data_IF_374331227231
#
_entry.id   IF_374331227231
#
_cell.length_a   1.000
_cell.length_b   1.000
_cell.length_c   1.000
_cell.angle_alpha   90.00
_cell.angle_beta   90.00
_cell.angle_gamma   90.00
#
_symmetry.space_group_name_H-M   'P 1'
#
loop_
_entity.id
_entity.type
_entity.pdbx_description
1 polymer ?
#
# COMPACT_ATOMS: atom_id res chain seq x y z
N UNK A 1 63.51 -7.11 -2.82
CA UNK A 1 62.40 -8.29 -3.24
C UNK A 1 61.14 -8.58 -2.09
N UNK A 2 59.90 -7.96 -2.36
CA UNK A 2 59.01 -8.56 -3.22
C UNK A 2 58.16 -9.45 -1.76
N UNK A 3 57.38 -8.97 -2.58
CA UNK A 3 55.93 -9.72 -1.37
C UNK A 3 55.00 -9.21 -0.39
N UNK A 4 54.42 -8.12 -0.80
CA UNK A 4 52.80 -8.47 -1.45
C UNK A 4 51.90 -9.77 -1.19
N UNK A 5 50.75 -9.69 -0.33
CA UNK A 5 49.86 -10.55 -1.12
C UNK A 5 48.51 -10.12 0.36
N UNK A 6 48.13 -8.93 0.38
CA UNK A 6 46.92 -8.47 -0.11
C UNK A 6 45.66 -9.30 0.87
N UNK A 7 45.09 -8.01 1.87
CA UNK A 7 43.90 -8.30 2.63
C UNK A 7 43.17 -9.24 1.88
N UNK A 8 42.35 -10.20 2.99
CA UNK A 8 41.50 -11.04 2.61
C UNK A 8 40.05 -10.13 1.56
N UNK A 9 39.81 -9.95 0.49
CA UNK A 9 38.88 -9.44 -0.34
C UNK A 9 38.21 -10.99 -0.71
N UNK A 10 37.46 -11.62 0.45
CA UNK A 10 36.42 -12.55 0.57
C UNK A 10 35.10 -11.84 1.17
N UNK A 11 35.21 -10.80 0.89
CA UNK A 11 33.29 -10.33 0.86
C UNK A 11 32.79 -10.80 -0.60
N UNK A 12 31.66 -12.08 -0.12
CA UNK A 12 31.20 -12.51 -1.27
C UNK A 12 30.06 -11.35 -1.71
N UNK A 13 30.23 -10.58 -2.58
CA UNK A 13 29.40 -9.17 -3.39
C UNK A 13 27.92 -9.18 -3.23
N UNK A 14 27.61 -10.99 -2.82
CA UNK A 14 25.95 -10.92 -2.80
C UNK A 14 25.33 -10.52 -1.58
N UNK A 15 26.15 -10.69 -0.45
CA UNK A 15 25.24 -10.42 0.80
C UNK A 15 25.04 -8.95 1.02
N UNK A 16 25.43 -8.14 0.53
CA UNK A 16 24.95 -6.50 1.18
C UNK A 16 23.43 -6.22 -0.16
N UNK A 17 23.31 -6.63 -1.33
CA UNK A 17 22.18 -6.38 -2.03
C UNK A 17 21.22 -7.14 -1.26
N UNK A 18 21.24 -8.79 -1.00
CA UNK A 18 20.01 -9.55 -0.08
C UNK A 18 19.85 -8.79 1.15
N UNK A 19 20.26 -7.99 1.90
CA UNK A 19 19.92 -7.62 3.10
C UNK A 19 19.52 -6.51 2.88
N UNK A 20 19.97 -5.09 1.61
CA UNK A 20 19.21 -4.00 1.36
C UNK A 20 17.56 -3.92 0.79
N UNK A 21 17.68 -5.37 0.27
CA UNK A 21 16.46 -5.69 -0.45
C UNK A 21 15.43 -6.28 0.37
N UNK A 22 15.95 -6.52 1.43
CA UNK A 22 15.65 -7.59 3.15
C UNK A 22 14.68 -5.81 3.48
N UNK A 23 15.49 -5.34 3.98
CA UNK A 23 15.01 -3.85 4.52
C UNK A 23 14.13 -2.80 3.78
N UNK A 24 13.97 -3.01 2.52
CA UNK A 24 12.92 -2.19 1.51
C UNK A 24 11.89 -2.88 1.31
N UNK A 25 11.87 -4.02 1.33
CA UNK A 25 10.64 -4.73 1.27
C UNK A 25 9.98 -4.76 2.78
N UNK A 26 10.61 -4.97 3.96
CA UNK A 26 10.37 -4.02 5.37
C UNK A 26 9.32 -3.27 5.50
N UNK A 27 10.20 -2.37 4.95
CA UNK A 27 9.53 -0.70 4.50
C UNK A 27 8.59 -0.76 3.64
N UNK A 28 8.16 -1.31 2.43
CA UNK A 28 7.38 -1.14 2.08
C UNK A 28 6.06 -1.76 2.46
N UNK A 29 6.53 -3.21 3.46
CA UNK A 29 5.28 -3.83 4.06
C UNK A 29 4.76 -2.70 4.78
N UNK A 30 5.75 -1.99 5.53
CA UNK A 30 5.26 -1.19 6.64
C UNK A 30 4.41 0.50 6.58
N UNK A 31 4.98 0.52 5.30
CA UNK A 31 4.00 1.71 4.69
C UNK A 31 3.00 1.24 3.98
N UNK A 32 3.48 0.83 2.71
CA UNK A 32 2.72 0.46 1.82
C UNK A 32 2.99 1.74 0.24
N UNK A 33 2.50 1.37 -0.97
CA UNK A 33 2.75 2.12 -2.03
C UNK A 33 1.65 2.40 -2.37
N UNK A 34 1.24 3.41 -3.09
CA UNK A 34 0.56 4.14 -3.98
C UNK A 34 0.63 3.34 -5.13
N UNK A 35 -0.26 2.44 -5.78
CA UNK A 35 -0.20 1.69 -7.21
C UNK A 35 -0.10 3.14 -8.00
N UNK A 36 -0.33 4.20 -8.23
CA UNK A 36 -0.48 5.12 -9.73
C UNK A 36 0.53 5.52 -9.53
N UNK A 37 1.20 6.12 -8.49
CA UNK A 37 2.18 6.85 -8.62
C UNK A 37 3.72 5.69 -8.39
N UNK A 38 3.73 4.93 -7.34
CA UNK A 38 4.50 3.91 -7.69
C UNK A 38 5.97 3.42 -8.70
N UNK A 39 6.79 3.56 -8.83
CA UNK A 39 7.78 3.12 -9.45
C UNK A 39 7.88 1.79 -10.06
N UNK A 40 7.99 1.03 -11.44
CA UNK A 40 8.29 -0.69 -11.12
C UNK A 40 8.92 -0.82 -10.23
N UNK A 41 10.31 -0.42 -10.01
CA UNK A 41 11.66 -0.48 -9.28
C UNK A 41 10.89 -0.62 -7.93
N UNK A 42 9.78 -0.02 -7.48
CA UNK A 42 9.56 -0.05 -5.86
C UNK A 42 8.38 -1.31 -5.78
N UNK A 43 7.95 -1.24 -6.40
CA UNK A 43 6.53 -2.34 -7.32
C UNK A 43 7.04 -3.64 -6.86
N UNK A 44 8.33 -4.19 -7.13
CA UNK A 44 8.70 -5.45 -6.84
C UNK A 44 8.87 -5.74 -5.56
N UNK A 45 9.52 -5.17 -4.84
CA UNK A 45 9.03 -5.31 -3.14
C UNK A 45 8.61 -4.92 -2.54
N UNK A 46 7.21 -5.20 -2.96
CA UNK A 46 5.94 -5.15 -2.66
C UNK A 46 5.52 -6.95 -2.17
N UNK A 47 4.87 -7.54 -1.43
CA UNK A 47 4.90 -8.58 -1.36
C UNK A 47 3.69 -9.50 -2.50
N UNK A 48 3.85 -10.56 -2.85
CA UNK A 48 3.85 -10.95 -4.25
C UNK A 48 3.82 -10.88 -5.29
N UNK A 49 4.56 -9.37 -5.75
CA UNK A 49 4.96 -8.91 -6.57
C UNK A 49 6.40 -9.15 -7.21
N UNK A 50 7.13 -9.27 -8.62
CA UNK A 50 8.03 -9.78 -8.82
C UNK A 50 8.23 -8.56 -10.04
N UNK A 51 9.38 -8.62 -10.73
CA UNK A 51 9.94 -7.97 -11.97
C UNK A 51 8.60 -7.79 -12.94
N UNK A 52 8.45 -9.13 -13.45
CA UNK A 52 6.89 -9.11 -14.54
C UNK A 52 5.56 -8.92 -14.16
N UNK A 53 5.06 -9.02 -12.87
CA UNK A 53 4.46 -8.61 -12.41
C UNK A 53 4.13 -6.99 -12.14
N UNK A 54 5.48 -6.26 -11.58
CA UNK A 54 5.77 -4.95 -11.53
C UNK A 54 4.72 -4.33 -13.01
N UNK A 55 6.28 -4.77 -13.91
CA UNK A 55 5.89 -4.81 -15.45
C UNK A 55 4.50 -4.82 -16.13
N UNK A 56 3.92 -5.39 -15.31
CA UNK A 56 2.52 -5.38 -16.26
C UNK A 56 1.34 -4.61 -15.60
N UNK A 57 1.85 -4.30 -14.48
CA UNK A 57 0.98 -3.28 -13.37
C UNK A 57 0.90 -1.94 -14.32
N UNK A 58 2.77 -1.55 -14.66
CA UNK A 58 3.31 -0.30 -15.19
C UNK A 58 2.44 -0.10 -16.53
N UNK A 59 2.43 -1.40 -17.59
CA UNK A 59 1.47 -1.18 -18.59
C UNK A 59 0.60 -1.17 -18.82
N UNK A 60 -0.77 -1.65 -17.70
CA UNK A 60 -1.59 -1.99 -17.70
C UNK A 60 -2.28 -0.72 -17.09
N UNK A 61 -1.50 0.18 -16.32
CA UNK A 61 -1.41 1.84 -15.73
C UNK A 61 -1.70 2.53 -17.74
N UNK A 62 -0.83 2.23 -18.20
CA UNK A 62 -0.90 3.29 -19.85
C UNK A 62 -1.47 3.19 -20.50
N UNK A 63 -1.96 1.86 -20.52
CA UNK A 63 -3.50 1.03 -21.24
C UNK A 63 -4.70 1.57 -20.72
N UNK A 64 -4.71 1.28 -19.59
CA UNK A 64 -6.66 1.70 -19.03
C UNK A 64 -6.73 2.81 -18.24
N UNK A 65 -5.44 3.92 -18.16
CA UNK A 65 -5.58 4.94 -16.54
C UNK A 65 -5.22 4.51 -15.69
N UNK A 66 -5.28 5.07 -14.68
CA UNK A 66 -4.87 5.13 -13.58
C UNK A 66 -6.03 4.03 -12.59
N UNK A 67 -5.50 3.18 -11.35
CA UNK A 67 -6.39 2.35 -11.01
C UNK A 67 -7.04 2.88 -9.80
N UNK A 68 -8.87 2.83 -10.02
CA UNK A 68 -9.66 3.50 -9.03
C UNK A 68 -10.06 3.10 -7.88
N UNK A 69 -9.56 1.77 -8.21
CA UNK A 69 -9.35 0.53 -6.55
C UNK A 69 -9.19 -0.60 -7.16
N UNK A 70 -8.66 -1.16 -5.93
CA UNK A 70 -7.70 -2.51 -5.52
C UNK A 70 -8.51 -3.85 -6.98
N UNK A 71 -9.40 -3.25 -6.79
CA UNK A 71 -10.35 -4.91 -7.29
C UNK A 71 -9.76 -4.91 -8.95
N UNK A 72 -9.32 -4.09 -9.60
CA UNK A 72 -9.12 -3.64 -10.54
C UNK A 72 -7.32 -4.21 -11.12
N UNK A 73 -6.43 -4.67 -9.75
CA UNK A 73 -5.62 -5.12 -9.85
C UNK A 73 -5.85 -7.01 -10.35
N UNK A 74 -6.95 -7.41 -10.04
CA UNK A 74 -7.37 -8.83 -10.66
C UNK A 74 -7.46 -8.76 -12.04
N UNK A 75 -7.36 -7.33 -12.63
CA UNK A 75 -7.68 -7.68 -14.15
C UNK A 75 -6.42 -8.16 -14.90
N UNK A 76 -5.11 -7.28 -14.65
CA UNK A 76 -4.11 -7.12 -14.62
C UNK A 76 -3.61 -8.62 -14.73
N UNK A 77 -1.99 -8.67 -16.12
CA UNK A 77 -2.01 -10.22 -16.35
C UNK A 77 -1.09 -11.11 -15.18
N UNK A 78 -1.24 -11.80 -14.79
CA UNK A 78 -0.57 -12.81 -13.63
C UNK A 78 -0.86 -12.29 -11.85
N UNK A 79 -1.76 -11.59 -12.23
CA UNK A 79 -2.65 -11.56 -10.73
C UNK A 79 -3.36 -12.44 -10.74
N UNK A 80 -2.75 -13.49 -10.26
CA UNK A 80 -3.87 -14.42 -9.45
C UNK A 80 -4.43 -14.39 -8.22
N UNK A 81 -5.70 -15.30 -7.45
CA UNK A 81 -5.97 -14.85 -6.49
C UNK A 81 -5.27 -14.36 -5.14
N UNK A 82 -4.34 -15.60 -5.28
CA UNK A 82 -3.43 -15.59 -4.48
C UNK A 82 -2.01 -14.43 -4.06
N UNK A 83 -1.11 -13.91 -5.51
CA UNK A 83 -1.16 -12.81 -5.68
C UNK A 83 -1.54 -11.63 -5.09
N UNK A 84 -2.99 -11.30 -5.63
CA UNK A 84 -3.77 -10.70 -4.91
C UNK A 84 -3.93 -10.33 -3.88
N UNK A 85 -4.14 -11.20 -2.95
CA UNK A 85 -4.19 -11.18 -1.49
C UNK A 85 -3.23 -11.06 -0.83
N UNK A 86 -1.71 -11.36 -1.30
CA UNK A 86 -0.43 -10.74 -0.69
C UNK A 86 0.37 -9.40 -1.02
N UNK A 87 -0.30 -9.11 -2.15
CA UNK A 87 -0.19 -7.58 -2.69
C UNK A 87 -0.99 -6.84 -1.89
N UNK A 88 -2.51 -6.94 -2.14
CA UNK A 88 -3.69 -6.08 -1.78
C UNK A 88 -3.48 -5.30 -0.50
N UNK A 89 -3.31 -5.78 0.77
CA UNK A 89 -2.97 -4.70 1.85
C UNK A 89 -1.49 -3.79 1.78
N UNK A 90 -1.18 -4.00 0.89
CA UNK A 90 0.32 -2.91 1.09
C UNK A 90 -0.13 -1.89 -0.59
N UNK A 91 -1.09 -1.83 -0.72
CA UNK A 91 -1.33 -1.12 -1.94
C UNK A 91 -2.44 0.05 -2.11
N UNK A 92 -1.78 1.22 -1.93
CA UNK A 92 -2.90 2.57 -1.52
C UNK A 92 -3.38 2.87 -3.07
N UNK A 93 -4.61 3.81 -2.82
CA UNK A 93 -4.81 4.14 -4.03
C UNK A 93 -5.63 5.39 -3.49
N UNK A 94 -5.14 6.67 -3.80
CA UNK A 94 -5.08 8.05 -3.49
C UNK A 94 -6.00 8.82 -4.24
N UNK A 95 -7.19 8.92 -4.03
CA UNK A 95 -7.34 10.08 -5.02
C UNK A 95 -7.25 11.01 -5.84
N UNK A 96 -6.46 11.70 -4.89
CA UNK A 96 -5.69 13.17 -5.74
C UNK A 96 -4.86 12.56 -7.07
N UNK A 97 -4.23 11.07 -6.98
CA UNK A 97 -3.50 10.52 -8.11
C UNK A 97 -4.79 10.49 -9.04
N UNK A 98 -5.91 9.94 -8.78
CA UNK A 98 -7.00 9.92 -9.86
C UNK A 98 -7.23 10.93 -10.49
N UNK A 99 -6.65 12.31 -9.70
CA UNK A 99 -7.55 14.02 -10.56
C UNK A 99 -6.00 14.34 -11.19
N UNK A 100 -4.98 13.70 -10.96
CA UNK A 100 -3.46 14.55 -11.47
C UNK A 100 -3.20 14.02 -13.10
N UNK A 101 -4.79 13.14 -13.17
CA UNK A 101 -4.22 12.30 -14.39
C UNK A 101 -5.23 12.90 -15.47
N UNK A 102 -6.27 13.94 -15.05
CA UNK A 102 -6.62 14.84 -15.77
C UNK A 102 -5.73 16.05 -16.66
N UNK A 103 -5.25 16.46 -15.72
CA UNK A 103 -4.10 17.45 -16.09
C UNK A 103 -3.05 17.17 -17.03
N UNK A 104 -2.64 16.26 -17.60
CA UNK A 104 -1.59 16.11 -18.67
C UNK A 104 -2.22 16.38 -19.78
N UNK A 105 -1.46 16.73 -21.01
CA UNK A 105 -1.84 17.90 -22.53
C UNK A 105 -2.05 16.43 -23.32
N UNK A 106 -2.57 15.19 -23.07
CA UNK A 106 -2.59 14.48 -23.50
C UNK A 106 -4.37 13.61 -23.06
N UNK A 107 -5.03 13.72 -24.34
CA UNK A 107 -6.76 13.53 -24.34
C UNK A 107 -6.63 12.19 -23.52
N UNK A 108 -7.57 12.04 -22.31
CA UNK A 108 -8.09 10.69 -21.59
C UNK A 108 -8.48 10.22 -22.57
N UNK A 109 -8.27 8.94 -23.53
CA UNK A 109 -9.52 8.18 -24.16
C UNK A 109 -10.56 8.11 -23.13
N UNK A 110 -12.00 8.80 -23.91
CA UNK A 110 -13.19 8.16 -23.19
C UNK A 110 -13.94 6.87 -22.58
N UNK A 111 -13.89 6.93 -21.55
CA UNK A 111 -14.19 5.62 -20.80
C UNK A 111 -14.67 4.85 -21.54
N UNK A 112 -14.12 3.42 -21.98
CA UNK A 112 -14.27 2.10 -22.69
C UNK A 112 -15.86 1.85 -21.79
N UNK A 113 -16.91 2.17 -22.73
CA UNK A 113 -18.05 1.34 -22.69
C UNK A 113 -17.85 -0.01 -23.25
N UNK A 114 -17.87 -1.28 -22.38
CA UNK A 114 -18.10 -2.57 -22.80
C UNK A 114 -16.06 -2.69 -23.11
N UNK A 115 -15.91 -3.72 -22.38
CA UNK A 115 -14.95 -4.87 -23.19
C UNK A 115 -15.03 -5.49 -24.49
N UNK A 116 -14.24 -5.01 -25.66
CA UNK A 116 -14.68 -5.61 -26.86
C UNK A 116 -14.07 -7.26 -27.00
N UNK A 117 -14.58 -8.15 -26.80
CA UNK A 117 -14.34 -9.38 -26.74
C UNK A 117 -12.89 -10.02 -27.81
N UNK A 118 -11.72 -10.30 -27.12
CA UNK A 118 -10.90 -11.22 -27.71
C UNK A 118 -10.80 -12.87 -26.82
N UNK A 119 -10.78 -13.53 -28.07
CA UNK A 119 -10.79 -14.97 -27.57
C UNK A 119 -9.39 -15.33 -27.11
N UNK A 120 -9.60 -15.28 -25.22
CA UNK A 120 -8.45 -16.25 -25.41
C UNK A 120 -9.47 -17.16 -23.80
N UNK A 121 -9.35 -17.93 -24.02
CA UNK A 121 -9.99 -19.65 -23.60
C UNK A 121 -10.21 -19.45 -21.34
N UNK A 122 -11.22 -19.18 -21.25
CA UNK A 122 -10.98 -19.54 -19.87
C UNK A 122 -10.37 -18.41 -18.60
N UNK A 123 -11.51 -17.49 -18.79
CA UNK A 123 -11.54 -16.43 -17.20
C UNK A 123 -12.94 -16.27 -17.24
N UNK A 124 -12.77 -16.49 -15.59
CA UNK A 124 -14.02 -15.79 -15.02
C UNK A 124 -14.60 -14.35 -14.70
N UNK A 125 -15.95 -14.28 -14.98
CA UNK A 125 -16.59 -13.07 -15.62
C UNK A 125 -16.24 -12.65 -14.10
N UNK A 126 -15.20 -11.72 -13.34
CA UNK A 126 -15.59 -11.13 -12.40
C UNK A 126 -15.81 -9.64 -12.85
N UNK A 127 -17.32 -9.33 -11.87
CA UNK A 127 -17.73 -8.08 -12.29
C UNK A 127 -17.35 -7.18 -11.19
N UNK A 128 -16.01 -6.20 -11.92
CA UNK A 128 -15.50 -5.40 -11.16
C UNK A 128 -16.38 -4.20 -10.71
N UNK A 129 -16.59 -3.47 -9.20
CA UNK A 129 -16.56 -2.10 -9.36
C UNK A 129 -16.15 -1.20 -9.83
N UNK A 130 -17.01 -0.09 -10.72
CA UNK A 130 -15.95 1.29 -10.94
C UNK A 130 -16.31 2.46 -10.54
N UNK A 131 -16.36 1.74 -9.08
CA UNK A 131 -16.51 3.20 -7.93
C UNK A 131 -15.48 3.03 -7.27
N UNK A 132 -14.68 4.78 -6.39
CA UNK A 132 -13.82 4.43 -5.59
C UNK A 132 -14.42 4.21 -4.14
N UNK A 133 -13.42 3.31 -3.84
CA UNK A 133 -13.34 2.55 -2.80
C UNK A 133 -12.85 3.66 -1.44
N UNK A 134 -13.06 4.30 -0.40
CA UNK A 134 -11.97 5.09 0.92
C UNK A 134 -11.50 4.14 1.52
N UNK A 135 -11.61 2.61 1.35
CA UNK A 135 -11.03 2.02 2.58
C UNK A 135 -9.28 1.25 1.36
N UNK A 136 -9.15 1.72 0.13
CA UNK A 136 -8.73 1.72 -0.53
C UNK A 136 -7.57 2.21 -0.24
N UNK A 137 -7.40 3.30 0.33
CA UNK A 137 -6.58 4.09 1.32
C UNK A 137 -5.68 3.83 2.07
N UNK A 138 -6.41 2.58 3.06
CA UNK A 138 -5.89 2.56 4.31
C UNK A 138 -4.70 1.03 4.38
N UNK A 139 -4.54 0.54 5.16
CA UNK A 139 -3.80 -0.67 5.19
C UNK A 139 -4.98 -1.77 5.81
N UNK A 140 -6.04 -1.69 5.48
CA UNK A 140 -7.13 -2.97 5.50
C UNK A 140 -7.26 -3.49 4.43
N UNK A 141 -6.83 -4.72 4.80
CA UNK A 141 -6.90 -5.70 3.03
C UNK A 141 -8.62 -6.19 3.05
N UNK A 142 -8.56 -6.26 1.86
CA UNK A 142 -10.10 -6.22 1.44
C UNK A 142 -11.06 -7.14 1.89
N UNK A 143 -10.09 -8.52 2.70
CA UNK A 143 -10.93 -9.97 3.38
C UNK A 143 -11.69 -8.84 4.54
N UNK A 144 -10.96 -7.85 4.61
CA UNK A 144 -11.34 -7.14 5.95
C UNK A 144 -12.41 -6.14 5.49
N UNK A 145 -13.07 -5.76 4.90
CA UNK A 145 -13.95 -4.61 4.06
C UNK A 145 -15.12 -4.63 5.10
N UNK A 146 -15.46 -5.58 4.82
CA UNK A 146 -17.23 -6.01 5.49
C UNK A 146 -16.72 -5.78 7.01
N UNK A 147 -16.05 -6.16 7.70
CA UNK A 147 -15.58 -5.99 9.52
C UNK A 147 -15.50 -4.62 9.31
N UNK A 148 -14.71 -3.98 8.61
CA UNK A 148 -14.29 -2.50 8.67
C UNK A 148 -15.13 -1.44 8.64
N UNK A 149 -16.70 -1.95 7.08
CA UNK A 149 -17.81 -1.48 7.40
C UNK A 149 -18.86 -1.40 8.61
N UNK A 150 -18.62 -3.00 9.27
CA UNK A 150 -19.40 -3.03 10.12
C UNK A 150 -18.92 -2.25 11.48
N UNK A 151 -17.86 -1.88 12.19
CA UNK A 151 -17.11 -1.31 12.72
C UNK A 151 -17.54 0.45 12.50
N UNK A 152 -17.41 0.89 11.54
CA UNK A 152 -17.66 2.47 11.31
C UNK A 152 -19.10 2.39 11.42
N UNK A 153 -19.87 1.75 11.31
CA UNK A 153 -21.31 1.92 11.57
C UNK A 153 -21.45 2.17 13.44
N UNK A 154 -21.06 1.04 13.44
CA UNK A 154 -21.00 0.46 15.12
C UNK A 154 -20.23 2.02 16.01
N UNK A 155 -18.95 2.67 15.56
CA UNK A 155 -18.67 3.73 16.06
C UNK A 155 -19.38 5.19 15.68
N UNK A 156 -20.38 4.95 14.55
CA UNK A 156 -21.27 6.17 13.77
C UNK A 156 -20.58 7.32 13.01
N UNK A 157 -19.84 6.62 12.52
CA UNK A 157 -18.95 7.04 11.36
C UNK A 157 -18.97 6.57 9.74
N UNK A 158 -18.38 7.22 8.81
CA UNK A 158 -18.80 7.09 7.27
C UNK A 158 -17.51 7.17 6.49
N UNK A 159 -17.37 6.07 5.85
CA UNK A 159 -16.45 5.64 4.94
C UNK A 159 -15.51 7.02 4.00
N UNK A 160 -16.54 8.09 3.90
CA UNK A 160 -15.90 9.95 4.39
C UNK A 160 -15.03 10.34 4.84
N UNK A 161 -14.87 9.41 5.71
CA UNK A 161 -14.72 9.75 7.48
C UNK A 161 -13.29 9.89 7.97
N UNK A 162 -13.29 8.98 7.04
CA UNK A 162 -11.70 7.94 7.17
C UNK A 162 -10.48 9.10 7.32
N UNK A 163 -9.44 9.21 8.24
CA UNK A 163 -8.55 9.87 8.55
C UNK A 163 -9.33 10.96 9.42
N UNK A 164 -10.24 11.60 9.37
CA UNK A 164 -10.83 12.81 10.08
C UNK A 164 -10.25 12.96 11.64
N UNK A 165 -10.52 13.73 11.95
CA UNK A 165 -10.36 14.40 13.56
C UNK A 165 -11.58 13.75 14.64
N UNK A 166 -12.79 14.42 13.80
CA UNK A 166 -14.32 13.28 14.51
C UNK A 166 -14.11 12.07 14.84
N UNK A 167 -13.82 11.09 13.56
CA UNK A 167 -13.96 9.78 13.48
C UNK A 167 -12.96 9.38 14.57
N UNK A 168 -11.73 9.65 14.47
CA UNK A 168 -10.66 9.43 15.36
C UNK A 168 -11.45 9.67 17.07
N UNK A 169 -11.96 11.06 16.95
CA UNK A 169 -12.18 10.89 18.35
C UNK A 169 -13.62 10.31 18.80
N UNK A 170 -14.43 9.72 17.50
CA UNK A 170 -15.69 8.38 17.68
C UNK A 170 -15.35 7.39 18.53
N UNK A 171 -13.98 7.26 17.55
CA UNK A 171 -13.34 5.72 17.51
C UNK A 171 -12.70 5.72 19.07
N UNK A 172 -11.99 6.69 19.53
CA UNK A 172 -11.45 6.83 20.98
C UNK A 172 -11.83 6.52 21.80
N UNK A 173 -13.60 7.33 21.88
CA UNK A 173 -14.58 7.01 22.75
C UNK A 173 -15.07 6.17 22.93
N UNK A 174 -14.75 5.48 22.10
CA UNK A 174 -16.02 4.23 21.80
C UNK A 174 -14.54 2.89 22.53
N UNK A 175 -13.30 3.45 21.74
CA UNK A 175 -12.27 2.33 22.63
C UNK A 175 -12.22 2.44 24.24
N UNK A 176 -12.42 3.44 25.05
CA UNK A 176 -12.40 4.30 26.28
C UNK A 176 -13.59 3.66 26.60
N UNK A 177 -14.58 3.21 26.37
CA UNK A 177 -16.05 3.18 26.72
C UNK A 177 -16.21 1.48 26.71
N UNK A 178 -15.51 0.69 25.68
CA UNK A 178 -15.58 -0.78 25.61
C UNK A 178 -14.29 -1.01 24.93
N UNK A 179 -13.83 -2.19 25.99
CA UNK A 179 -12.41 -2.62 25.72
C UNK A 179 -12.79 -2.88 23.81
N UNK A 180 -11.27 -3.10 23.61
CA UNK A 180 -11.17 -3.59 22.17
C UNK A 180 -11.21 -4.96 21.72
N UNK A 181 -11.17 -5.99 22.95
CA UNK A 181 -11.56 -7.31 22.85
C UNK A 181 -12.70 -7.79 22.86
N UNK A 182 -14.11 -6.66 23.34
CA UNK A 182 -15.40 -6.48 23.33
C UNK A 182 -15.96 -6.76 21.77
N UNK A 183 -15.27 -4.73 21.52
CA UNK A 183 -15.46 -4.69 19.93
C UNK A 183 -15.26 -5.31 18.81
N UNK A 184 -13.94 -6.07 19.51
CA UNK A 184 -14.26 -7.14 18.00
C UNK A 184 -14.66 -8.30 18.26
N UNK A 185 -15.01 -8.77 19.29
CA UNK A 185 -16.16 -10.25 19.17
C UNK A 185 -17.51 -9.27 18.46
N UNK A 186 -18.02 -8.38 18.87
CA UNK A 186 -19.06 -7.52 19.13
C UNK A 186 -18.86 -7.59 16.48
N UNK A 187 -17.97 -7.55 16.39
CA UNK A 187 -17.52 -6.89 14.80
C UNK A 187 -17.39 -8.63 14.36
N UNK A 188 -17.14 -9.75 14.89
CA UNK A 188 -16.81 -11.01 14.10
C UNK A 188 -15.22 -11.14 13.72
N UNK A 189 -14.31 -10.28 14.57
CA UNK A 189 -12.74 -10.14 14.09
C UNK A 189 -12.28 -10.81 15.45
N UNK A 190 -10.76 -10.56 15.18
CA UNK A 190 -9.88 -10.51 16.53
C UNK A 190 -9.22 -9.67 16.62
N UNK A 191 -8.83 -9.25 18.25
CA UNK A 191 -8.28 -7.84 18.41
C UNK A 191 -7.42 -7.06 17.54
N UNK A 192 -6.54 -8.17 17.13
CA UNK A 192 -5.35 -8.08 15.99
C UNK A 192 -5.65 -7.38 15.00
N UNK A 193 -6.91 -7.75 14.58
CA UNK A 193 -7.55 -7.10 12.86
C UNK A 193 -7.90 -6.09 13.29
N UNK A 194 -8.92 -5.89 14.45
CA UNK A 194 -9.43 -5.10 14.94
C UNK A 194 -8.57 -3.45 15.13
N UNK A 195 -7.40 -3.87 16.03
CA UNK A 195 -6.48 -3.05 16.07
C UNK A 195 -6.04 -2.12 14.51
N UNK A 196 -5.73 -3.12 13.73
CA UNK A 196 -5.39 -3.07 12.16
C UNK A 196 -6.56 -1.86 11.70
N UNK A 197 -7.66 -2.30 12.30
CA UNK A 197 -8.23 -1.67 11.46
C UNK A 197 -9.07 -0.31 11.92
N UNK A 198 -8.54 -0.32 13.26
CA UNK A 198 -8.70 1.37 14.13
C UNK A 198 -7.23 2.14 13.35
N UNK A 199 -6.51 1.05 13.21
CA UNK A 199 -5.09 2.43 13.01
C UNK A 199 -5.65 2.41 11.37
N UNK A 200 -5.86 1.45 10.50
CA UNK A 200 -6.65 2.40 8.85
C UNK A 200 -7.38 3.69 8.78
N UNK A 201 -8.32 2.99 9.59
CA UNK A 201 -9.63 4.20 9.88
C UNK A 201 -9.18 5.54 10.20
N UNK A 202 -8.26 5.93 11.15
CA UNK A 202 -8.34 6.82 12.16
C UNK A 202 -6.62 7.66 11.51
N UNK A 203 -5.79 6.75 10.74
CA UNK A 203 -4.59 7.60 9.68
C UNK A 203 -5.35 8.30 9.26
N UNK A 204 -4.70 9.47 8.69
CA UNK A 204 -5.12 10.63 8.30
C UNK A 204 -4.65 10.29 7.03
N UNK A 205 -5.68 10.83 5.31
CA UNK A 205 -5.03 10.56 4.47
C UNK A 205 -3.52 10.92 3.84
N UNK A 206 -2.54 10.15 3.20
CA UNK A 206 -1.22 10.62 3.50
C UNK A 206 -0.66 10.65 4.56
N UNK A 207 -1.16 10.13 5.92
CA UNK A 207 -0.10 9.69 6.55
C UNK A 207 1.16 9.00 6.29
N UNK A 208 2.44 9.77 6.55
CA UNK A 208 3.61 9.42 6.35
C UNK A 208 4.19 8.49 7.60
N UNK A 209 4.26 7.46 8.00
CA UNK A 209 5.15 7.27 9.28
C UNK A 209 6.28 7.38 9.59
N UNK A 210 7.25 7.73 8.41
CA UNK A 210 8.39 7.91 8.02
C UNK A 210 8.64 9.52 9.00
N UNK A 211 7.31 10.42 8.87
CA UNK A 211 7.87 11.35 9.73
C UNK A 211 8.00 10.94 11.03
N UNK A 212 7.75 10.04 11.68
CA UNK A 212 7.46 10.28 13.05
C UNK A 212 8.79 9.43 13.62
N UNK A 213 9.50 9.24 12.68
CA UNK A 213 11.09 8.47 12.81
C UNK A 213 11.80 10.25 13.17
N UNK A 214 11.93 10.13 15.04
CA UNK A 214 12.59 11.63 14.87
C UNK A 214 13.81 11.91 14.12
N UNK A 215 13.25 13.13 13.67
CA UNK A 215 14.30 13.73 12.87
C UNK A 215 16.14 13.20 13.38
N UNK A 216 16.53 12.79 12.44
CA UNK A 216 17.87 12.37 12.80
C UNK A 216 18.69 13.78 13.10
N UNK A 217 19.08 13.69 14.34
CA UNK A 217 19.47 14.97 15.01
C UNK A 217 20.94 15.18 14.31
N UNK A 218 20.76 15.82 12.90
CA UNK A 218 22.20 16.41 12.30
C UNK A 218 22.25 17.66 13.12
N UNK A 219 22.96 17.42 14.18
CA UNK A 219 23.83 18.99 14.83
C UNK A 219 24.14 19.24 13.38
N UNK A 220 23.56 20.71 13.51
CA UNK A 220 23.77 21.50 12.12
C UNK A 220 25.05 22.39 11.69
N UNK A 221 26.29 21.87 12.67
CA UNK A 221 27.57 22.23 12.78
C UNK A 221 28.78 20.29 12.23
N UNK A 222 28.32 19.62 12.26
CA UNK A 222 29.36 18.50 11.33
C UNK A 222 29.61 18.84 9.97
N UNK A 223 30.76 19.50 9.77
CA UNK A 223 30.79 19.11 8.49
C UNK A 223 32.24 18.46 8.23
N UNK A 224 32.77 17.93 9.30
CA UNK A 224 33.51 16.89 9.09
C UNK A 224 33.83 15.51 10.01
N UNK A 225 34.82 14.19 9.50
CA UNK A 225 34.34 13.02 10.71
C UNK A 225 35.70 13.37 11.76
N UNK A 226 35.81 14.67 11.61
CA UNK A 226 36.34 14.47 13.13
C UNK A 226 35.26 15.57 14.27
N UNK A 227 34.41 15.58 13.89
CA UNK A 227 33.10 16.63 14.49
C UNK A 227 32.40 15.17 15.11
N UNK A 228 32.31 13.94 14.94
CA UNK A 228 31.77 12.95 15.59
C UNK A 228 32.44 12.32 17.10
N UNK A 229 32.42 12.82 18.01
CA UNK A 229 32.49 11.60 19.29
C UNK A 229 32.26 10.76 19.58
#
# INVERSE_FOLDING_TARGET
MFGENMTKHDVSAGAPKAALDGVVQECVSFVGVDINICSETLMRHVAGLNVGRARNIAEWREQNGPFINREQLKLVKGMGPKTYQQCAGFIRINPQTLHSARSSPHPVPAMPEKPAAKKGKGKTCVNIPTSVNPLDQTCIHPESYDVGQRFLSLVGGSAGQIGSAGLRQCVESKVKTRSVDKLAKTVDTTPETLKLIIDGLTQPPGFDIRQNFGQADFKRGIVSMSDLR
#
